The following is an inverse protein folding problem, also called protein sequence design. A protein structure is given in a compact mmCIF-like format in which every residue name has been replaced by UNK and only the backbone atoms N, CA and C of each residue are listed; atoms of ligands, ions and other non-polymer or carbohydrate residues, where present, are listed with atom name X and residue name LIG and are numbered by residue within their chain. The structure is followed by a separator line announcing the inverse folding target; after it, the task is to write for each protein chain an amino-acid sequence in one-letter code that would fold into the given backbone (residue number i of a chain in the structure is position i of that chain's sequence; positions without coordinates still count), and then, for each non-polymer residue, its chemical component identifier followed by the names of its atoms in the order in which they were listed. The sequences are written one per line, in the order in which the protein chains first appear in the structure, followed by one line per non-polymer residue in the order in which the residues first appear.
data_IF_963387170026
#
_entry.id   IF_963387170026
#
_cell.length_a   1.000
_cell.length_b   1.000
_cell.length_c   1.000
_cell.angle_alpha   90.00
_cell.angle_beta   90.00
_cell.angle_gamma   90.00
#
_symmetry.space_group_name_H-M   'P 1'
#
loop_
_entity.id
_entity.type
_entity.pdbx_description
1 polymer ?
#
# COMPACT_ATOMS: atom_id res chain seq x y z
N UNK A 1 -5.53 -0.10 -16.60
CA UNK A 1 -4.84 0.31 -14.57
C UNK A 1 -4.82 1.70 -14.95
N UNK A 2 -4.31 2.35 -13.35
CA UNK A 2 -4.39 3.66 -13.27
C UNK A 2 -3.18 4.06 -12.88
N UNK A 3 -2.71 4.65 -13.53
CA UNK A 3 -1.39 5.56 -12.76
C UNK A 3 -1.22 6.08 -11.69
N UNK A 4 -0.57 5.53 -10.75
CA UNK A 4 -0.60 6.34 -9.27
C UNK A 4 0.81 7.35 -8.78
N UNK A 5 0.76 8.53 -8.43
CA UNK A 5 2.25 9.80 -8.12
C UNK A 5 1.83 10.57 -7.28
N UNK A 6 1.60 9.98 -6.25
CA UNK A 6 0.87 10.74 -5.41
C UNK A 6 1.92 11.17 -4.15
N UNK A 7 2.00 12.25 -3.56
CA UNK A 7 2.60 12.39 -1.84
C UNK A 7 1.92 11.40 -1.04
N UNK A 8 2.24 10.16 -0.09
CA UNK A 8 1.61 9.89 0.77
C UNK A 8 2.14 9.49 2.62
N UNK A 9 1.66 9.48 3.72
CA UNK A 9 2.29 9.00 4.83
C UNK A 9 2.68 7.71 4.77
N UNK A 10 3.91 7.23 5.54
CA UNK A 10 4.16 5.14 5.59
C UNK A 10 2.99 5.02 6.22
N UNK A 11 2.25 5.73 6.73
CA UNK A 11 0.77 5.27 7.79
C UNK A 11 -0.09 5.11 6.89
N UNK A 12 -0.04 5.83 5.85
CA UNK A 12 -1.35 5.40 5.02
C UNK A 12 -0.97 4.29 4.12
N UNK A 13 0.06 4.61 3.92
CA UNK A 13 0.41 2.84 2.54
C UNK A 13 0.44 1.89 3.47
N UNK A 14 0.54 2.00 4.77
CA UNK A 14 0.94 0.74 5.77
C UNK A 14 -0.63 0.34 5.84
N UNK A 15 -1.63 1.09 5.94
CA UNK A 15 -2.69 1.08 5.79
C UNK A 15 -3.41 0.15 4.72
N UNK A 16 -2.89 0.79 3.75
CA UNK A 16 -3.57 0.21 2.51
C UNK A 16 -3.10 -1.04 2.16
N UNK A 17 -1.95 -1.96 2.71
CA UNK A 17 -1.39 -3.11 2.21
C UNK A 17 -2.04 -3.64 3.57
N UNK A 18 -2.25 -3.36 4.16
CA UNK A 18 -2.81 -4.57 5.69
C UNK A 18 -4.26 -4.28 4.87
N UNK A 19 -5.28 -3.70 4.24
CA UNK A 19 -6.47 -3.80 3.91
C UNK A 19 -6.62 -4.38 2.87
N UNK A 20 -5.29 -4.33 2.00
CA UNK A 20 -5.43 -5.03 0.59
C UNK A 20 -5.00 -6.73 0.97
N UNK A 21 -4.79 -7.01 1.92
CA UNK A 21 -3.96 -8.52 1.96
C UNK A 21 -4.76 -9.22 3.48
N UNK A 22 -4.25 -8.70 4.44
CA UNK A 22 -5.01 -9.33 5.61
C UNK A 22 -5.53 -9.02 7.05
N UNK A 23 -6.00 -7.40 6.48
CA UNK A 23 -7.02 -7.11 7.63
C UNK A 23 -8.14 -8.00 8.32
N UNK A 24 -8.39 -9.17 7.62
CA UNK A 24 -9.66 -10.05 7.92
C UNK A 24 -9.36 -11.08 8.85
N UNK A 25 -7.54 -11.15 9.25
CA UNK A 25 -7.19 -12.24 10.19
C UNK A 25 -5.75 -11.94 10.65
N UNK A 26 -5.54 -10.60 10.48
CA UNK A 26 -4.55 -10.16 11.10
C UNK A 26 -4.85 -9.88 12.69
N UNK A 27 -3.76 -10.04 13.51
CA UNK A 27 -4.45 -9.79 15.27
C UNK A 27 -4.44 -8.09 15.17
N UNK A 28 -5.35 -8.13 16.19
CA UNK A 28 -5.54 -6.42 16.39
C UNK A 28 -4.94 -5.47 16.84
N UNK A 29 -4.14 -6.11 17.78
CA UNK A 29 -2.46 -5.04 18.07
C UNK A 29 -1.53 -4.79 17.25
N UNK A 30 -1.47 -5.67 16.05
CA UNK A 30 -0.77 -5.61 14.77
C UNK A 30 -1.22 -4.38 13.57
N UNK A 31 -2.25 -4.49 13.74
CA UNK A 31 -3.24 -3.56 13.10
C UNK A 31 -3.36 -2.18 13.46
N UNK A 32 -3.38 -2.08 14.89
CA UNK A 32 -3.17 -1.06 15.64
C UNK A 32 -1.63 -0.05 16.14
N UNK A 33 -0.74 -1.21 15.60
CA UNK A 33 0.45 -0.96 15.81
C UNK A 33 1.42 -0.27 14.40
N UNK A 34 1.54 1.16 14.55
CA UNK A 34 2.37 1.90 13.21
C UNK A 34 3.90 1.38 12.57
N UNK A 35 4.38 0.62 13.53
CA UNK A 35 5.34 -0.07 13.28
C UNK A 35 5.30 -1.38 12.70
N UNK A 36 4.72 -1.95 13.07
CA UNK A 36 4.24 -3.38 12.50
C UNK A 36 3.66 -2.98 10.30
N UNK A 37 4.49 -4.26 9.77
CA UNK A 37 4.24 -4.06 8.73
C UNK A 37 3.58 -5.67 7.90
N UNK A 38 3.37 -6.05 7.12
CA UNK A 38 2.73 -7.12 6.52
C UNK A 38 3.80 -7.38 5.24
N UNK A 39 4.58 -8.33 5.10
CA UNK A 39 5.35 -9.07 3.89
C UNK A 39 4.79 -9.92 3.38
N UNK A 40 5.23 -10.37 2.12
CA UNK A 40 4.94 -11.50 1.49
C UNK A 40 6.11 -11.87 0.88
N UNK A 41 6.53 -13.39 0.94
CA UNK A 41 7.75 -14.11 -0.04
C UNK A 41 7.66 -14.05 -1.46
N UNK A 42 8.46 -13.53 -2.18
CA UNK A 42 8.88 -13.25 -3.42
C UNK A 42 8.07 -14.37 -4.36
N UNK A 43 7.65 -13.56 -5.62
CA UNK A 43 6.25 -14.25 -7.17
C UNK A 43 5.08 -13.27 -7.35
N UNK A 44 3.94 -13.57 -7.54
CA UNK A 44 2.96 -12.78 -7.90
C UNK A 44 2.12 -12.30 -6.67
N UNK A 45 2.31 -11.74 -6.03
CA UNK A 45 1.84 -10.46 -4.71
C UNK A 45 3.00 -10.23 -4.08
N UNK A 46 3.78 -10.31 -4.59
CA UNK A 46 5.14 -10.55 -3.32
C UNK A 46 5.08 -8.83 -2.16
N UNK A 47 5.05 -8.91 -1.49
CA UNK A 47 4.83 -7.74 -0.44
C UNK A 47 6.38 -7.91 0.42
N UNK A 48 7.39 -6.32 -0.05
CA UNK A 48 8.65 -5.53 0.54
C UNK A 48 8.65 -4.73 1.44
N UNK A 49 9.70 -4.78 2.48
CA UNK A 49 9.83 -3.67 3.40
C UNK A 49 11.15 -3.46 3.20
N UNK A 50 11.21 -2.39 3.30
CA UNK A 50 12.74 -1.48 3.15
C UNK A 50 13.32 -0.84 4.48
N UNK A 51 13.51 -1.36 6.03
CA UNK A 51 13.73 -1.10 6.69
C UNK A 51 15.72 -0.76 7.17
N UNK A 52 15.62 0.04 8.29
CA UNK A 52 16.71 0.31 8.65
C UNK A 52 17.61 -0.60 9.87
N UNK A 53 16.29 -1.27 10.39
CA UNK A 53 16.04 -2.34 11.76
C UNK A 53 14.49 -2.95 11.20
N UNK A 54 14.57 -4.45 11.26
CA UNK A 54 13.79 -5.43 10.75
C UNK A 54 13.80 -6.20 11.50
N UNK A 55 12.40 -7.15 12.45
CA UNK A 55 12.84 -7.93 13.28
C UNK A 55 11.08 -8.80 12.98
N UNK A 56 11.68 -9.96 12.60
CA UNK A 56 10.46 -10.75 12.53
C UNK A 56 9.25 -10.71 13.39
N UNK A 57 7.74 -10.94 13.19
CA UNK A 57 7.14 -11.23 14.84
C UNK A 57 6.69 -12.48 14.47
N UNK A 58 5.99 -12.55 13.67
CA UNK A 58 4.75 -14.09 13.63
C UNK A 58 4.45 -14.09 11.72
N UNK A 59 5.01 -15.72 11.18
CA UNK A 59 3.85 -15.51 10.20
C UNK A 59 2.47 -16.31 10.39
N UNK A 60 1.52 -15.66 9.68
CA UNK A 60 0.28 -16.04 9.88
C UNK A 60 0.09 -16.58 8.18
N UNK A 61 -0.49 -17.56 8.11
CA UNK A 61 -0.91 -17.68 6.12
C UNK A 61 0.25 -17.15 5.55
N UNK A 62 -0.04 -16.60 4.28
CA UNK A 62 1.36 -16.17 3.57
C UNK A 62 1.95 -14.83 4.18
N UNK A 63 1.35 -14.20 4.67
CA UNK A 63 1.67 -13.48 5.48
C UNK A 63 2.84 -12.97 6.83
N UNK A 64 3.97 -12.76 6.30
CA UNK A 64 5.14 -12.22 7.47
C UNK A 64 4.53 -11.01 8.28
N UNK A 65 4.44 -10.90 9.34
CA UNK A 65 4.53 -10.07 10.08
C UNK A 65 5.83 -9.48 10.79
N UNK A 66 6.23 -8.01 10.14
CA UNK A 66 7.39 -7.53 11.31
C UNK A 66 7.25 -6.23 11.61
N UNK A 67 8.12 -5.87 12.57
CA UNK A 67 8.34 -4.97 13.32
C UNK A 67 9.39 -4.15 12.61
N UNK A 68 9.58 -2.80 11.53
CA UNK A 68 10.52 -2.09 10.95
C UNK A 68 10.36 -0.79 11.88
N UNK A 69 11.79 -0.06 11.89
CA UNK A 69 11.76 1.08 12.01
C UNK A 69 12.83 1.79 10.52
N UNK A 70 12.71 2.50 10.97
CA UNK A 70 13.19 3.75 9.55
C UNK A 70 13.06 3.43 8.60
N UNK A 71 11.92 3.01 7.86
CA UNK A 71 11.35 2.25 6.94
C UNK A 71 12.02 3.76 5.97
N UNK A 72 12.45 2.83 4.33
CA UNK A 72 13.00 3.62 3.37
C UNK A 72 11.93 3.57 2.23
N UNK A 73 12.06 2.06 2.34
CA UNK A 73 10.68 1.72 0.97
C UNK A 73 9.82 0.71 1.07
N UNK A 74 8.67 0.56 0.87
CA UNK A 74 7.66 -0.81 0.52
C UNK A 74 7.27 -0.99 -0.85
N UNK A 75 7.37 -1.92 -1.40
CA UNK A 75 6.85 -2.51 -2.30
C UNK A 75 5.81 -3.12 -2.36
N UNK A 76 4.88 -3.18 -2.75
CA UNK A 76 3.17 -4.40 -2.92
C UNK A 76 3.15 -4.38 -4.39
N UNK A 77 2.97 -5.97 -4.60
CA UNK A 77 2.29 -6.64 -6.35
C UNK A 77 1.00 -7.07 -4.89
N UNK A 78 -0.22 -6.83 -6.13
CA UNK A 78 -1.70 -7.51 -5.57
C UNK A 78 -1.43 -9.36 -6.07
N UNK A 79 -1.89 -10.29 -5.76
CA UNK A 79 -2.17 -11.41 -6.21
C UNK A 79 -2.48 -11.72 -7.67
N UNK A 80 -3.41 -10.74 -7.76
CA UNK A 80 -3.56 -10.92 -9.22
C UNK A 80 -2.82 -10.16 -10.79
N UNK A 81 -1.88 -9.39 -9.74
CA UNK A 81 -0.75 -8.41 -10.53
C UNK A 81 -1.13 -7.46 -11.44
N UNK A 82 -2.48 -6.90 -11.25
CA UNK A 82 -3.25 -5.94 -11.60
C UNK A 82 -2.83 -4.60 -11.00
N UNK A 83 -2.53 -5.03 -9.58
CA UNK A 83 -2.02 -3.50 -9.06
C UNK A 83 -0.26 -3.55 -8.57
N UNK A 84 0.93 -2.92 -8.36
CA UNK A 84 1.88 -2.62 -8.37
C UNK A 84 2.12 -1.38 -7.67
N UNK A 85 2.25 -1.55 -6.30
CA UNK A 85 2.75 0.13 -6.31
C UNK A 85 4.23 0.35 -5.39
N UNK A 86 4.67 1.36 -5.50
CA UNK A 86 5.48 1.25 -4.42
C UNK A 86 5.63 2.46 -3.59
N UNK A 87 5.82 2.69 -2.18
CA UNK A 87 6.35 4.13 -1.29
C UNK A 87 7.76 3.63 -0.96
N UNK A 88 8.30 5.30 -1.43
CA UNK A 88 9.54 5.62 -1.35
C UNK A 88 9.68 6.91 -0.09
N UNK A 89 10.44 6.57 0.85
CA UNK A 89 10.90 7.85 1.46
C UNK A 89 11.04 8.77 1.00
N UNK A 90 10.60 10.16 1.43
CA UNK A 90 11.20 11.79 0.94
C UNK A 90 11.70 11.81 2.26
N UNK A 91 11.04 12.57 3.43
CA UNK A 91 11.44 13.00 4.75
C UNK A 91 10.54 12.37 5.61
N UNK A 92 11.33 11.67 6.87
CA UNK A 92 10.80 11.09 7.97
C UNK A 92 9.61 10.23 7.39
N UNK A 93 8.48 10.22 7.72
CA UNK A 93 7.14 9.07 7.19
C UNK A 93 6.44 10.07 6.66
N UNK A 94 6.92 10.57 5.59
CA UNK A 94 6.54 11.28 4.18
C UNK A 94 7.59 10.86 3.24
N UNK A 95 6.22 10.19 2.29
CA UNK A 95 6.89 9.49 0.97
C UNK A 95 5.79 9.80 -0.31
N UNK A 96 6.37 9.33 -1.31
CA UNK A 96 5.47 8.80 -2.27
C UNK A 96 5.09 7.47 -3.17
N UNK A 97 3.72 7.63 -3.13
CA UNK A 97 3.62 6.94 -3.83
C UNK A 97 3.13 6.15 -5.07
N UNK A 98 3.89 5.53 -5.54
CA UNK A 98 3.81 5.54 -7.56
C UNK A 98 3.91 4.11 -7.74
N UNK A 99 3.22 3.93 -9.08
CA UNK A 99 3.33 2.61 -9.40
C UNK A 99 1.64 2.47 -10.72
N UNK A 100 1.30 1.56 -10.59
CA UNK A 100 -0.30 0.82 -10.87
C UNK A 100 -1.08 0.16 -10.34
N UNK A 101 -2.46 0.51 -10.45
CA UNK A 101 -3.49 0.56 -9.59
C UNK A 101 -4.47 -0.12 -10.42
N UNK A 102 -5.27 -1.38 -9.77
CA UNK A 102 -6.43 -1.23 -10.50
C UNK A 102 -7.48 -0.68 -9.93
N UNK A 103 -8.54 -0.55 -10.55
CA UNK A 103 -10.06 -0.19 -9.80
C UNK A 103 -10.34 -0.01 -8.90
N UNK A 104 -10.33 -1.98 -8.51
CA UNK A 104 -10.83 -2.42 -7.34
C UNK A 104 -9.56 -1.80 -6.27
N UNK A 105 -8.45 -1.26 -6.02
CA UNK A 105 -7.10 -0.90 -5.51
C UNK A 105 -7.31 0.71 -5.14
N UNK A 106 -8.43 1.50 -6.37
CA UNK A 106 -8.69 2.98 -5.77
C UNK A 106 -9.33 3.05 -4.58
N UNK A 107 -10.39 2.27 -4.34
CA UNK A 107 -10.68 2.31 -2.95
C UNK A 107 -10.49 2.05 -2.02
N UNK A 108 -9.63 1.14 -1.54
CA UNK A 108 -8.42 0.68 -0.68
C UNK A 108 -7.41 1.97 -0.36
N UNK A 109 -6.97 2.45 -1.51
CA UNK A 109 -6.15 3.40 -1.58
C UNK A 109 -7.08 5.17 -1.23
N UNK A 110 -8.09 5.02 -0.98
CA UNK A 110 -8.91 6.25 -1.01
C UNK A 110 -9.08 6.18 0.64
N UNK A 111 -9.31 5.14 0.60
CA UNK A 111 -9.90 4.55 2.30
C UNK A 111 -8.88 4.68 3.34
N UNK A 112 -7.82 4.22 2.68
CA UNK A 112 -6.40 4.25 3.24
C UNK A 112 -5.87 5.97 3.73
N UNK A 113 -6.53 6.84 3.01
CA UNK A 113 -5.99 8.35 2.87
C UNK A 113 -4.57 8.40 2.06
N UNK A 114 -4.09 7.60 1.20
CA UNK A 114 -3.01 7.78 0.12
C UNK A 114 -3.82 7.84 -1.35
N UNK A 115 -5.23 8.46 -1.32
CA UNK A 115 -5.45 9.23 -2.35
C UNK A 115 -6.56 9.86 -1.64
N UNK A 116 -6.95 11.30 -1.87
CA UNK A 116 -7.16 12.41 -1.58
C UNK A 116 -8.93 12.38 -2.33
N UNK A 117 -9.84 12.28 -2.08
CA UNK A 117 -11.30 12.67 -2.58
C UNK A 117 -11.37 13.58 -3.96
N UNK A 118 -10.20 14.65 -4.21
CA UNK A 118 -10.60 15.48 -5.07
C UNK A 118 -9.44 14.65 -6.37
N UNK A 119 -8.15 14.47 -5.89
CA UNK A 119 -7.67 12.91 -7.00
C UNK A 119 -8.90 12.14 -7.55
N UNK A 120 -9.47 11.44 -6.29
CA UNK A 120 -10.69 10.55 -7.23
C UNK A 120 -11.69 10.93 -8.07
N UNK A 121 -12.29 11.71 -8.07
CA UNK A 121 -12.90 13.25 -8.32
C UNK A 121 -12.31 13.59 -9.65
N UNK A 122 -11.28 14.08 -10.35
CA UNK A 122 -10.32 14.86 -10.93
C UNK A 122 -10.03 13.32 -11.67
N UNK A 123 -9.69 12.19 -11.33
CA UNK A 123 -9.82 10.80 -12.14
C UNK A 123 -11.15 10.48 -12.73
N UNK A 124 -12.19 10.54 -12.14
CA UNK A 124 -13.55 9.94 -12.93
C UNK A 124 -14.67 11.18 -14.04
N UNK A 125 -13.67 12.46 -13.42
CA UNK A 125 -14.08 13.15 -14.76
C UNK A 125 -13.32 12.71 -15.86
N UNK A 126 -12.21 13.06 -16.28
CA UNK A 126 -10.93 12.04 -17.12
C UNK A 126 -11.69 11.18 -18.00
N UNK A 127 -11.96 10.06 -16.92
CA UNK A 127 -12.34 8.99 -17.51
C UNK A 127 -13.97 9.50 -17.99
N UNK A 128 -14.73 10.20 -17.82
CA UNK A 128 -15.96 10.51 -18.42
C UNK A 128 -16.38 11.22 -20.09
N UNK A 129 -15.14 11.94 -19.73
CA UNK A 129 -14.27 12.46 -20.69
C UNK A 129 -14.04 12.11 -21.92
N UNK A 130 -13.12 11.03 -21.82
CA UNK A 130 -12.95 9.96 -22.58
C UNK A 130 -13.98 9.20 -22.88
N UNK A 131 -14.69 8.67 -22.69
CA UNK A 131 -15.65 7.55 -23.25
C UNK A 131 -16.67 8.22 -23.79
N UNK A 132 -16.52 9.44 -23.80
CA UNK A 132 -17.79 10.67 -25.24
C UNK A 132 -17.12 10.69 -26.50
N UNK A 133 -16.02 10.56 -26.25
CA UNK A 133 -15.34 10.71 -27.59
C UNK A 133 -15.16 9.67 -29.07
#
# INVERSE_FOLDING_TARGET
MVSIDTPASLESFRRFVISSTCESYAPRNYLEDFEVFAEREDGLGAIYVEAADKVTLKKIRDITFVNGRDVLGIIYNSKSGNTSLKWRQLKRNNGKVSGEASSNSLTNLAESGVLTLDWVESYLKKKSEETTS
#
